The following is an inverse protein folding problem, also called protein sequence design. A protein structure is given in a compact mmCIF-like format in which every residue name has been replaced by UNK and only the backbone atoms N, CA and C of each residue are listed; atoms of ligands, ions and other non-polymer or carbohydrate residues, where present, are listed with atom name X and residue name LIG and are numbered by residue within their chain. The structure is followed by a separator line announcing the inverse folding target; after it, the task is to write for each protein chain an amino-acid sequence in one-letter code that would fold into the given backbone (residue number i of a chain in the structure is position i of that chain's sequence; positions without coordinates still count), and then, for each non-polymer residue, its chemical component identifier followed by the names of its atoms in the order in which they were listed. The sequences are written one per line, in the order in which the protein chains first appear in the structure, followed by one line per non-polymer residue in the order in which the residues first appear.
data_IF_177283478423
#
_entry.id   IF_177283478423
#
_cell.length_a   1.000
_cell.length_b   1.000
_cell.length_c   1.000
_cell.angle_alpha   90.00
_cell.angle_beta   90.00
_cell.angle_gamma   90.00
#
_symmetry.space_group_name_H-M   'P 1'
#
loop_
_entity.id
_entity.type
_entity.pdbx_description
1 polymer ?
#
# COMPACT_ATOMS: atom_id res chain seq x y z
N UNK A 1 16.95 -31.92 14.72
CA UNK A 1 16.85 -32.95 16.26
C UNK A 1 18.58 -32.40 17.36
N UNK A 2 18.67 -31.71 17.61
CA UNK A 2 20.64 -31.68 18.59
C UNK A 2 20.36 -32.20 19.51
N UNK A 3 21.16 -33.22 19.67
CA UNK A 3 21.71 -34.03 21.04
C UNK A 3 22.94 -33.13 21.72
N UNK A 4 21.92 -31.99 22.54
CA UNK A 4 23.04 -30.98 23.40
C UNK A 4 22.31 -30.77 24.84
N UNK A 5 21.26 -31.85 24.93
CA UNK A 5 19.87 -31.36 26.60
C UNK A 5 20.70 -31.83 27.54
N UNK A 6 21.75 -32.56 28.06
CA UNK A 6 21.76 -33.61 28.91
C UNK A 6 23.17 -33.03 29.50
N UNK A 7 22.89 -31.83 30.64
CA UNK A 7 23.49 -31.49 31.67
C UNK A 7 22.86 -30.28 32.22
N UNK A 8 21.38 -30.23 32.47
CA UNK A 8 20.92 -28.98 33.37
C UNK A 8 20.29 -29.50 34.88
N UNK A 9 21.16 -29.14 35.59
CA UNK A 9 21.33 -29.33 36.82
C UNK A 9 19.45 -29.05 37.17
N UNK A 10 19.03 -29.52 38.29
CA UNK A 10 17.51 -29.60 38.01
C UNK A 10 17.33 -28.55 39.53
N UNK A 11 18.81 -28.17 40.30
CA UNK A 11 18.55 -27.02 40.89
C UNK A 11 18.40 -25.65 39.93
N UNK A 12 19.20 -25.98 38.56
CA UNK A 12 19.08 -24.58 37.92
C UNK A 12 18.27 -24.54 37.07
N UNK A 13 17.30 -25.69 36.95
CA UNK A 13 16.16 -25.43 36.01
C UNK A 13 15.03 -24.45 36.44
N UNK A 14 15.56 -25.18 38.40
CA UNK A 14 14.07 -24.12 39.48
C UNK A 14 14.62 -22.75 39.00
N UNK A 15 15.62 -22.65 39.64
CA UNK A 15 15.69 -20.75 39.55
C UNK A 15 15.52 -20.39 38.43
N UNK A 16 15.96 -20.89 36.97
CA UNK A 16 15.41 -20.31 35.66
C UNK A 16 14.08 -19.70 35.69
N UNK A 17 13.30 -21.21 36.53
CA UNK A 17 11.32 -20.83 36.68
C UNK A 17 11.19 -19.83 37.22
N UNK A 18 11.64 -19.67 38.53
CA UNK A 18 11.62 -18.85 39.64
C UNK A 18 11.79 -17.28 39.17
N UNK A 19 12.76 -17.12 38.42
CA UNK A 19 13.41 -15.59 38.02
C UNK A 19 12.28 -15.22 37.15
N UNK A 20 12.14 -16.30 36.00
CA UNK A 20 11.34 -15.63 34.68
C UNK A 20 9.88 -15.57 34.97
N UNK A 21 9.45 -16.22 35.75
CA UNK A 21 7.71 -16.07 36.18
C UNK A 21 7.86 -14.84 37.20
N UNK A 22 8.52 -14.44 37.91
CA UNK A 22 9.19 -13.38 38.91
C UNK A 22 9.24 -12.25 38.16
N UNK A 23 9.58 -12.07 36.64
CA UNK A 23 9.89 -11.06 35.85
C UNK A 23 8.91 -10.92 34.79
N UNK A 24 7.77 -11.81 34.62
CA UNK A 24 6.92 -11.64 33.58
C UNK A 24 5.77 -10.76 33.36
N UNK A 25 5.52 -10.68 35.17
CA UNK A 25 4.04 -9.80 35.71
C UNK A 25 3.00 -10.03 35.21
N UNK A 26 2.89 -11.43 34.23
CA UNK A 26 1.24 -12.03 33.89
C UNK A 26 1.92 -11.68 32.46
N UNK A 27 3.13 -11.11 31.95
CA UNK A 27 2.69 -11.37 30.33
C UNK A 27 3.77 -12.90 29.46
N UNK A 28 2.62 -13.19 29.55
CA UNK A 28 3.26 -14.60 29.06
C UNK A 28 4.16 -15.01 27.66
N UNK A 29 4.63 -13.20 26.91
CA UNK A 29 5.48 -13.45 25.87
C UNK A 29 6.71 -13.18 26.12
N UNK A 30 6.80 -12.33 27.70
CA UNK A 30 8.13 -11.29 28.04
C UNK A 30 9.39 -12.79 28.50
N UNK A 31 8.67 -13.71 29.26
CA UNK A 31 9.31 -15.05 29.56
C UNK A 31 9.58 -15.97 28.25
N UNK A 32 9.14 -16.04 27.24
CA UNK A 32 9.83 -16.45 26.29
C UNK A 32 10.65 -15.93 25.71
N UNK A 33 10.16 -14.91 25.28
CA UNK A 33 11.79 -13.99 24.77
C UNK A 33 13.27 -13.97 25.90
N UNK A 34 12.70 -14.14 27.04
CA UNK A 34 13.61 -14.54 28.17
C UNK A 34 14.25 -15.73 28.09
N UNK A 35 13.76 -16.85 28.27
CA UNK A 35 13.94 -18.05 28.05
C UNK A 35 15.02 -18.22 26.84
N UNK A 36 14.51 -17.77 25.46
CA UNK A 36 15.59 -17.95 24.48
C UNK A 36 16.71 -17.52 24.13
N UNK A 37 16.45 -15.92 25.31
CA UNK A 37 17.97 -15.12 25.06
C UNK A 37 18.79 -15.58 25.59
N UNK A 38 18.78 -16.37 26.97
CA UNK A 38 18.77 -17.06 27.88
C UNK A 38 19.57 -18.75 27.12
N UNK A 39 19.09 -19.25 26.65
CA UNK A 39 19.31 -20.84 25.88
C UNK A 39 20.36 -20.05 24.48
N UNK A 40 20.10 -19.21 24.09
CA UNK A 40 21.46 -18.70 22.99
C UNK A 40 22.54 -18.55 23.43
N UNK A 41 22.82 -18.68 25.44
CA UNK A 41 23.91 -18.21 25.32
C UNK A 41 25.15 -19.88 25.26
N UNK A 42 26.08 -19.50 25.00
CA UNK A 42 27.51 -20.78 24.76
C UNK A 42 27.69 -21.62 25.89
N UNK A 43 27.70 -21.26 27.08
CA UNK A 43 28.48 -21.67 28.38
C UNK A 43 27.34 -20.81 29.74
N UNK A 44 27.45 -22.38 30.21
CA UNK A 44 26.78 -22.10 31.56
C UNK A 44 26.80 -20.78 32.61
N UNK A 45 28.30 -20.01 32.62
CA UNK A 45 28.82 -18.86 33.15
C UNK A 45 27.65 -17.63 32.45
N UNK A 46 28.10 -17.90 31.20
CA UNK A 46 27.12 -16.73 29.99
C UNK A 46 25.82 -17.10 30.81
N UNK A 47 24.81 -17.95 30.45
CA UNK A 47 23.54 -18.39 31.00
C UNK A 47 23.14 -17.75 32.42
N UNK A 48 24.09 -18.09 33.17
CA UNK A 48 24.32 -17.36 34.51
C UNK A 48 23.89 -15.75 34.97
N UNK A 49 25.11 -15.01 34.51
CA UNK A 49 25.70 -13.56 33.59
C UNK A 49 24.06 -13.40 32.90
N UNK A 50 23.46 -13.61 32.49
CA UNK A 50 22.02 -13.33 31.37
C UNK A 50 20.92 -13.39 32.41
N UNK A 51 21.01 -14.11 33.01
CA UNK A 51 19.88 -14.43 34.36
C UNK A 51 19.93 -13.35 35.00
N UNK A 52 21.03 -12.66 35.30
CA UNK A 52 21.50 -11.08 36.06
C UNK A 52 21.08 -9.58 35.61
N UNK A 53 20.95 -9.69 34.24
CA UNK A 53 20.86 -8.75 33.65
C UNK A 53 19.53 -8.70 32.42
N UNK A 54 18.69 -9.91 32.98
CA UNK A 54 17.17 -10.06 32.15
C UNK A 54 16.74 -8.59 32.22
N UNK A 55 15.67 -7.96 30.77
CA UNK A 55 14.62 -7.36 30.42
C UNK A 55 13.66 -7.09 31.56
N UNK A 56 13.35 -6.39 32.03
CA UNK A 56 11.78 -6.41 33.23
C UNK A 56 10.50 -6.03 32.35
N UNK A 57 10.85 -5.18 31.12
CA UNK A 57 9.74 -4.83 30.28
C UNK A 57 10.15 -5.36 29.33
N UNK A 58 8.33 -5.04 28.10
CA UNK A 58 8.59 -5.97 26.92
C UNK A 58 9.36 -5.19 25.56
N UNK A 59 9.45 -3.63 26.56
CA UNK A 59 10.15 -3.10 25.02
C UNK A 59 11.52 -3.29 25.39
N UNK A 60 12.30 -3.22 26.52
CA UNK A 60 13.51 -3.54 26.70
C UNK A 60 13.94 -5.32 26.21
N UNK A 61 13.24 -6.20 26.13
CA UNK A 61 12.90 -7.33 25.20
C UNK A 61 13.19 -6.78 24.03
N UNK A 62 12.47 -6.37 23.58
CA UNK A 62 12.54 -6.21 21.95
C UNK A 62 14.10 -5.60 21.79
N UNK A 63 14.27 -4.37 22.40
CA UNK A 63 15.83 -3.97 22.25
C UNK A 63 16.75 -4.92 22.36
N UNK A 64 16.60 -5.62 23.29
CA UNK A 64 17.95 -6.41 23.68
C UNK A 64 18.06 -7.31 22.34
N UNK A 65 16.94 -8.19 21.69
CA UNK A 65 16.97 -9.21 20.80
C UNK A 65 17.49 -8.09 19.27
N UNK A 66 16.85 -6.42 19.47
CA UNK A 66 17.39 -5.63 17.92
C UNK A 66 19.28 -5.75 18.42
N UNK A 67 19.15 -5.72 19.63
CA UNK A 67 20.96 -5.49 19.94
C UNK A 67 21.53 -6.78 19.40
N UNK A 68 21.17 -7.58 19.48
CA UNK A 68 21.97 -9.07 19.52
C UNK A 68 21.58 -9.41 18.17
N UNK A 69 20.53 -8.78 16.88
CA UNK A 69 20.46 -8.81 16.05
C UNK A 69 21.79 -7.98 15.23
N UNK A 70 21.79 -6.87 15.44
CA UNK A 70 22.92 -6.04 15.36
C UNK A 70 24.20 -7.18 15.85
N UNK A 71 24.45 -7.22 16.83
CA UNK A 71 25.74 -8.02 17.21
C UNK A 71 26.48 -9.33 16.78
N UNK A 72 25.67 -9.70 15.24
CA UNK A 72 26.43 -10.69 14.70
C UNK A 72 26.96 -10.18 13.94
N UNK A 73 27.30 -11.22 12.65
CA UNK A 73 28.36 -11.21 11.65
C UNK A 73 27.81 -10.29 11.08
N UNK A 74 28.52 -9.10 10.05
CA UNK A 74 27.74 -8.08 9.28
C UNK A 74 26.81 -8.52 8.03
N UNK A 75 26.80 -9.53 7.87
CA UNK A 75 26.10 -10.00 6.58
C UNK A 75 24.78 -10.53 7.23
N UNK A 76 25.01 -11.36 8.36
CA UNK A 76 23.31 -11.95 9.61
C UNK A 76 23.11 -10.78 9.99
N UNK A 77 23.64 -9.61 10.45
CA UNK A 77 22.92 -8.70 10.76
C UNK A 77 22.05 -7.73 10.03
N UNK A 78 22.85 -7.58 8.69
CA UNK A 78 21.98 -6.80 7.40
C UNK A 78 20.93 -7.35 7.45
N UNK A 79 20.91 -9.10 6.56
CA UNK A 79 19.72 -9.80 6.92
C UNK A 79 19.03 -9.58 7.42
N UNK A 80 19.34 -9.67 9.07
CA UNK A 80 18.07 -9.64 10.30
C UNK A 80 17.24 -8.42 10.26
N UNK A 81 17.83 -7.21 9.92
CA UNK A 81 17.47 -6.03 10.08
C UNK A 81 16.36 -5.35 8.73
N UNK A 82 17.37 -6.62 7.72
CA UNK A 82 16.09 -6.14 6.57
C UNK A 82 14.78 -7.12 6.46
N UNK A 83 15.32 -8.05 7.23
CA UNK A 83 13.88 -8.98 7.22
C UNK A 83 12.93 -8.07 8.10
N UNK A 84 13.41 -7.46 9.62
CA UNK A 84 12.61 -6.90 10.27
C UNK A 84 12.18 -5.60 9.28
N UNK A 85 12.73 -4.87 8.80
CA UNK A 85 12.29 -3.77 7.93
C UNK A 85 11.34 -4.27 7.04
N UNK A 86 10.95 -5.34 6.21
CA UNK A 86 10.27 -5.72 5.21
C UNK A 86 8.89 -6.14 5.89
N UNK A 87 9.21 -6.73 7.00
CA UNK A 87 8.00 -7.33 7.89
C UNK A 87 7.16 -6.04 8.77
N UNK A 88 8.02 -5.20 9.10
CA UNK A 88 7.79 -4.06 9.42
C UNK A 88 6.73 -2.78 8.58
N UNK A 89 7.50 -2.24 7.51
CA UNK A 89 7.15 -1.12 6.67
C UNK A 89 6.33 -2.14 5.12
N UNK A 90 6.20 -3.13 4.80
CA UNK A 90 5.75 -3.69 3.67
C UNK A 90 4.26 -3.59 3.70
N UNK A 91 3.60 -2.89 2.56
CA UNK A 91 2.22 -2.73 2.77
C UNK A 91 0.92 -3.38 2.74
N UNK A 92 1.76 -5.32 2.95
CA UNK A 92 1.40 -6.19 3.20
C UNK A 92 2.05 -7.44 3.59
N UNK A 93 1.43 -8.28 4.52
CA UNK A 93 2.89 -9.72 4.42
C UNK A 93 3.13 -10.28 3.26
N UNK A 94 4.57 -9.53 3.17
CA UNK A 94 5.02 -11.22 2.13
C UNK A 94 5.16 -12.08 2.71
N UNK A 95 4.77 -13.32 1.19
CA UNK A 95 5.31 -14.65 1.52
C UNK A 95 6.89 -15.13 1.41
N UNK A 96 6.97 -16.12 1.80
CA UNK A 96 8.54 -16.25 2.61
C UNK A 96 8.96 -16.19 0.86
N UNK A 97 8.79 -16.61 -0.10
CA UNK A 97 9.02 -16.69 -1.48
C UNK A 97 9.44 -14.97 -2.13
N UNK A 98 8.22 -14.06 -2.08
CA UNK A 98 8.41 -12.88 -1.90
C UNK A 98 9.46 -11.73 -1.31
N UNK A 99 10.05 -12.53 -0.16
CA UNK A 99 11.02 -12.33 1.30
C UNK A 99 12.41 -12.19 0.70
N UNK A 100 12.68 -13.50 -0.14
CA UNK A 100 13.68 -14.02 0.08
C UNK A 100 14.08 -12.99 -1.40
N UNK A 101 13.07 -13.12 -2.82
CA UNK A 101 13.46 -12.09 -4.23
C UNK A 101 14.08 -10.95 -3.49
N UNK A 102 12.80 -10.21 -2.45
CA UNK A 102 12.94 -9.01 -2.18
C UNK A 102 14.95 -9.01 -1.59
N UNK A 103 14.93 -9.63 -0.67
CA UNK A 103 16.26 -9.45 0.05
C UNK A 103 17.21 -9.70 -1.00
N UNK A 104 17.35 -10.72 -1.97
CA UNK A 104 18.26 -10.86 -3.44
C UNK A 104 18.20 -9.63 -3.88
N UNK A 105 17.23 -9.24 -4.18
CA UNK A 105 17.09 -7.89 -5.25
C UNK A 105 17.85 -6.88 -4.45
N UNK A 106 17.65 -6.64 -3.00
CA UNK A 106 18.39 -5.78 -2.18
C UNK A 106 20.16 -5.13 -2.34
N UNK A 107 20.34 -6.66 -2.22
CA UNK A 107 21.87 -6.88 -2.55
C UNK A 107 22.15 -7.11 -3.77
N UNK A 108 21.65 -7.46 -4.81
CA UNK A 108 21.86 -7.16 -6.31
C UNK A 108 22.43 -6.18 -6.45
N UNK A 109 23.76 -5.94 -7.22
CA UNK A 109 24.16 -4.85 -7.70
C UNK A 109 24.63 -4.63 -9.47
N UNK A 110 23.65 -6.18 -9.62
CA UNK A 110 23.64 -6.51 -11.28
C UNK A 110 22.27 -6.04 -12.77
N UNK A 111 21.97 -6.31 -12.80
CA UNK A 111 20.66 -5.61 -13.85
C UNK A 111 19.83 -7.10 -14.38
N UNK A 112 20.47 -8.34 -13.39
CA UNK A 112 19.90 -9.56 -13.24
C UNK A 112 19.96 -10.29 -12.05
N UNK A 113 18.66 -11.35 -11.75
CA UNK A 113 18.75 -11.52 -10.74
C UNK A 113 19.05 -13.32 -11.16
N UNK A 114 20.26 -13.50 -10.31
CA UNK A 114 20.38 -14.82 -9.70
C UNK A 114 18.96 -15.62 -9.25
N UNK A 115 18.62 -16.81 -9.49
CA UNK A 115 17.67 -17.06 -8.94
C UNK A 115 18.35 -18.60 -8.58
N UNK A 116 19.44 -18.91 -8.56
CA UNK A 116 20.29 -20.11 -7.67
C UNK A 116 20.68 -19.33 -6.64
N UNK A 117 20.95 -18.20 -6.46
CA UNK A 117 21.86 -17.35 -5.09
C UNK A 117 20.81 -16.73 -4.25
N UNK A 118 19.29 -17.13 -4.56
CA UNK A 118 18.36 -16.83 -3.35
C UNK A 118 18.47 -17.25 -2.00
N UNK A 119 18.22 -16.62 -0.90
CA UNK A 119 18.22 -16.74 0.37
C UNK A 119 17.52 -18.11 0.70
N UNK A 120 17.93 -18.61 1.54
CA UNK A 120 17.35 -20.13 1.62
C UNK A 120 16.01 -19.91 2.54
N UNK A 121 15.20 -20.45 2.51
CA UNK A 121 14.04 -20.07 3.25
C UNK A 121 14.33 -20.37 4.90
N UNK A 122 14.99 -21.68 5.14
CA UNK A 122 14.99 -22.24 6.63
C UNK A 122 15.95 -21.53 7.05
N UNK A 123 16.74 -20.18 7.06
CA UNK A 123 17.77 -19.64 7.36
C UNK A 123 17.50 -18.07 7.74
N UNK A 124 15.99 -17.70 7.05
CA UNK A 124 15.25 -16.38 6.99
C UNK A 124 15.47 -16.18 8.60
N UNK A 125 14.37 -16.63 9.23
CA UNK A 125 14.07 -16.77 10.65
C UNK A 125 15.40 -16.55 12.30
N UNK A 126 16.22 -17.38 11.64
CA UNK A 126 17.59 -17.81 12.09
C UNK A 126 18.29 -16.67 12.57
N UNK A 127 17.91 -15.22 11.65
CA UNK A 127 19.07 -14.16 12.33
C UNK A 127 17.57 -13.12 12.55
N UNK A 128 16.61 -13.72 12.65
CA UNK A 128 15.67 -12.76 13.45
C UNK A 128 15.66 -13.12 14.81
N UNK A 129 16.40 -13.59 15.54
CA UNK A 129 16.06 -13.92 17.13
C UNK A 129 14.81 -14.05 17.63
N UNK A 130 14.26 -14.77 16.82
CA UNK A 130 12.42 -15.22 17.40
C UNK A 130 11.40 -14.22 17.13
N UNK A 131 11.67 -13.23 16.59
CA UNK A 131 11.08 -11.65 16.61
C UNK A 131 10.21 -12.18 15.73
N UNK A 132 10.32 -12.59 14.85
CA UNK A 132 9.45 -12.76 13.29
C UNK A 132 9.51 -14.32 13.54
N UNK A 133 8.15 -14.67 12.88
CA UNK A 133 8.01 -16.17 12.96
C UNK A 133 7.31 -16.38 11.17
N UNK A 134 7.45 -17.41 10.97
CA UNK A 134 6.36 -17.98 9.84
C UNK A 134 5.11 -18.55 9.96
N UNK A 135 4.14 -17.91 9.52
CA UNK A 135 2.80 -18.58 9.04
C UNK A 135 2.53 -19.65 8.26
N UNK A 136 2.32 -20.58 8.32
CA UNK A 136 2.34 -22.20 7.82
C UNK A 136 1.30 -22.38 7.04
N UNK A 137 0.26 -21.69 7.18
CA UNK A 137 -1.29 -21.37 6.28
C UNK A 137 -1.34 -20.48 5.23
N UNK A 138 -0.63 -19.33 5.53
CA UNK A 138 -0.71 -18.39 4.60
C UNK A 138 0.98 -18.35 3.82
N UNK A 139 2.21 -19.28 4.29
CA UNK A 139 3.25 -19.15 4.11
C UNK A 139 3.68 -17.40 4.07
N UNK A 140 3.01 -16.56 4.77
CA UNK A 140 4.22 -15.25 5.20
C UNK A 140 4.50 -15.50 6.10
N UNK A 141 5.74 -13.86 6.48
CA UNK A 141 6.47 -14.06 7.49
C UNK A 141 5.87 -12.95 8.20
N UNK A 142 5.27 -12.84 9.32
CA UNK A 142 5.05 -12.07 10.76
C UNK A 142 5.95 -11.96 11.62
N UNK A 143 5.60 -10.81 12.51
CA UNK A 143 5.78 -10.88 14.26
C UNK A 143 4.95 -11.79 14.94
N UNK A 144 5.65 -12.09 16.23
CA UNK A 144 5.35 -13.06 17.26
C UNK A 144 4.17 -12.37 18.08
N UNK A 145 4.41 -10.94 17.95
CA UNK A 145 3.51 -10.33 18.75
C UNK A 145 2.96 -8.78 17.87
N UNK A 146 2.18 -8.57 18.24
CA UNK A 146 1.74 -7.03 17.66
C UNK A 146 2.17 -5.71 18.51
N UNK A 147 2.69 -6.09 19.95
CA UNK A 147 3.17 -5.56 20.52
C UNK A 147 4.77 -4.81 20.07
N UNK A 148 5.39 -5.41 19.17
CA UNK A 148 6.61 -5.40 18.31
C UNK A 148 6.51 -4.60 17.51
N UNK A 149 4.97 -4.56 16.71
CA UNK A 149 5.24 -3.68 15.61
C UNK A 149 5.28 -2.26 16.17
N UNK A 150 4.30 -2.01 17.53
CA UNK A 150 3.80 -0.78 18.38
C UNK A 150 5.61 0.06 18.70
N UNK A 151 6.26 -1.18 19.20
CA UNK A 151 7.56 -1.12 19.52
C UNK A 151 8.13 0.03 18.53
N UNK A 152 8.14 -0.75 16.72
CA UNK A 152 9.12 -0.45 16.12
C UNK A 152 8.17 0.81 15.81
N UNK A 153 7.41 0.96 15.60
CA UNK A 153 6.19 2.18 15.28
C UNK A 153 7.23 3.22 15.59
N UNK A 154 7.08 3.14 16.91
CA UNK A 154 7.49 4.58 18.37
C UNK A 154 8.74 4.54 17.80
N UNK A 155 10.00 3.47 17.59
CA UNK A 155 11.50 3.82 17.09
C UNK A 155 11.52 4.51 15.83
N UNK A 156 10.52 3.98 14.87
CA UNK A 156 10.86 4.68 13.74
C UNK A 156 10.16 6.37 12.98
N UNK A 157 8.93 6.57 14.12
CA UNK A 157 8.72 7.53 14.22
C UNK A 157 9.32 8.53 14.79
N UNK A 158 10.63 8.37 16.26
CA UNK A 158 12.05 8.53 16.54
C UNK A 158 12.71 8.70 15.61
N UNK A 159 13.12 8.13 14.07
CA UNK A 159 13.94 7.85 13.29
C UNK A 159 14.81 7.53 13.86
N UNK A 160 14.75 6.44 15.14
CA UNK A 160 15.68 5.35 15.47
C UNK A 160 16.09 4.38 14.79
N UNK A 161 15.11 3.74 13.95
CA UNK A 161 14.85 2.82 13.41
C UNK A 161 14.21 2.89 11.58
N UNK A 162 15.01 2.52 10.60
CA UNK A 162 14.53 2.30 9.08
C UNK A 162 14.16 3.76 8.87
N UNK A 163 14.53 4.88 9.15
CA UNK A 163 14.44 6.14 8.74
C UNK A 163 14.69 6.55 6.94
N UNK A 164 14.99 5.19 6.42
CA UNK A 164 15.29 5.62 4.94
C UNK A 164 14.58 4.45 4.28
N UNK A 165 13.79 3.55 5.34
CA UNK A 165 12.86 2.12 4.83
C UNK A 165 11.82 1.94 3.82
N UNK A 166 11.45 3.16 3.68
CA UNK A 166 10.42 3.32 2.66
C UNK A 166 11.32 3.49 1.19
N UNK A 167 12.24 3.93 1.08
CA UNK A 167 12.80 4.71 0.12
C UNK A 167 13.98 3.27 -0.24
N UNK A 168 14.83 2.58 1.15
CA UNK A 168 14.78 1.27 0.44
C UNK A 168 13.72 0.42 -0.57
N UNK A 169 13.00 -0.16 0.00
CA UNK A 169 11.86 -0.75 -0.66
C UNK A 169 11.49 -0.38 -1.89
N UNK A 170 11.30 1.08 -1.74
CA UNK A 170 11.23 1.41 -3.06
C UNK A 170 12.09 1.03 -3.96
N UNK A 171 13.67 1.29 -4.08
CA UNK A 171 14.61 1.00 -4.90
C UNK A 171 14.71 -0.31 -5.47
N UNK A 172 14.44 -1.26 -4.03
CA UNK A 172 14.36 -2.58 -4.23
C UNK A 172 13.44 -2.93 -5.31
N UNK A 173 11.95 -2.45 -5.11
CA UNK A 173 10.98 -2.71 -6.00
C UNK A 173 11.87 -2.11 -7.66
N UNK A 174 11.97 -1.16 -7.57
CA UNK A 174 12.33 -0.84 -9.07
C UNK A 174 13.60 -1.51 -9.90
N UNK A 175 14.24 -1.93 -8.97
CA UNK A 175 15.26 -2.65 -9.02
C UNK A 175 15.09 -3.85 -10.02
N UNK A 176 14.07 -4.84 -9.05
CA UNK A 176 13.39 -5.76 -9.52
C UNK A 176 13.07 -5.85 -10.41
N UNK A 177 12.39 -5.04 -10.81
CA UNK A 177 10.97 -4.54 -12.14
C UNK A 177 12.13 -4.06 -13.27
N UNK A 178 13.35 -4.35 -13.18
CA UNK A 178 14.53 -3.72 -14.39
C UNK A 178 15.48 -4.80 -14.70
N UNK A 179 14.96 -5.87 -13.65
CA UNK A 179 15.87 -7.50 -14.76
C UNK A 179 15.46 -8.03 -15.78
N UNK A 180 16.00 -8.12 -16.72
CA UNK A 180 15.85 -8.61 -18.17
C UNK A 180 15.07 -9.79 -18.20
N UNK A 181 15.25 -10.62 -17.02
CA UNK A 181 14.37 -11.87 -16.56
C UNK A 181 13.10 -11.52 -16.50
N UNK A 182 12.71 -10.57 -16.12
CA UNK A 182 11.03 -10.28 -15.63
C UNK A 182 10.22 -9.42 -17.05
N UNK A 183 11.29 -9.45 -18.08
CA UNK A 183 10.82 -8.40 -19.45
C UNK A 183 9.42 -9.95 -20.00
N UNK A 184 8.36 -8.99 -19.95
CA UNK A 184 7.67 -9.50 -21.18
C UNK A 184 7.07 -8.93 -22.29
N UNK A 185 7.09 -10.07 -23.09
CA UNK A 185 6.68 -9.58 -24.66
C UNK A 185 5.27 -8.88 -25.02
N UNK A 186 5.03 -7.62 -25.49
CA UNK A 186 3.78 -7.39 -25.98
C UNK A 186 2.58 -8.22 -26.22
N UNK A 187 1.91 -8.38 -24.99
CA UNK A 187 0.60 -9.46 -25.65
C UNK A 187 -0.14 -9.09 -27.22
N UNK A 188 0.01 -10.22 -28.09
CA UNK A 188 -0.81 -10.28 -29.48
C UNK A 188 -1.82 -10.58 -29.13
N UNK A 189 -2.51 -11.44 -28.29
CA UNK A 189 -3.54 -12.58 -28.32
C UNK A 189 -3.81 -13.00 -26.86
N UNK A 190 -4.81 -13.25 -26.33
CA UNK A 190 -5.17 -13.39 -25.39
C UNK A 190 -4.35 -14.85 -24.67
N UNK A 191 -4.14 -15.82 -25.44
CA UNK A 191 -2.67 -16.55 -25.00
C UNK A 191 -1.73 -16.37 -24.05
N UNK A 192 -1.32 -14.80 -24.42
CA UNK A 192 0.00 -13.89 -23.64
C UNK A 192 -0.53 -13.88 -22.60
N UNK A 193 -1.82 -13.43 -21.94
CA UNK A 193 -2.14 -13.29 -20.75
C UNK A 193 -1.79 -14.37 -19.72
N UNK A 194 -2.30 -15.69 -20.15
CA UNK A 194 -2.17 -17.11 -19.50
C UNK A 194 -0.24 -17.25 -19.32
N UNK A 195 0.56 -16.61 -20.48
CA UNK A 195 2.24 -16.75 -20.21
C UNK A 195 2.59 -15.59 -18.95
N UNK A 196 1.67 -14.40 -18.83
CA UNK A 196 2.20 -13.26 -18.14
C UNK A 196 1.64 -14.48 -16.30
N UNK A 197 0.68 -15.51 -16.22
CA UNK A 197 0.38 -15.79 -15.01
C UNK A 197 1.70 -16.67 -14.24
N UNK A 198 2.29 -17.15 -15.45
CA UNK A 198 3.53 -17.84 -14.97
C UNK A 198 4.99 -17.32 -15.55
N UNK A 199 4.92 -15.80 -15.52
CA UNK A 199 6.14 -14.96 -14.38
C UNK A 199 5.46 -14.44 -13.03
N UNK A 200 4.16 -14.25 -12.52
CA UNK A 200 4.37 -14.33 -11.27
C UNK A 200 4.95 -15.40 -10.80
N UNK A 201 4.13 -16.47 -11.07
CA UNK A 201 4.65 -17.81 -10.55
C UNK A 201 6.38 -17.87 -10.28
N UNK A 202 7.30 -17.70 -11.49
CA UNK A 202 8.74 -17.24 -11.45
C UNK A 202 8.95 -16.19 -10.74
N UNK A 203 8.67 -15.22 -10.32
CA UNK A 203 8.73 -13.94 -9.87
C UNK A 203 7.91 -13.19 -8.96
N UNK A 204 7.85 -14.14 -7.65
CA UNK A 204 6.56 -13.95 -6.97
C UNK A 204 6.78 -12.25 -6.53
N UNK A 205 7.67 -11.82 -6.26
CA UNK A 205 8.28 -10.25 -6.03
C UNK A 205 7.59 -8.78 -6.61
N UNK A 206 7.41 -9.95 -8.24
CA UNK A 206 7.15 -8.37 -9.03
C UNK A 206 6.13 -7.93 -8.98
N UNK A 207 4.62 -9.21 -8.57
CA UNK A 207 3.61 -8.47 -8.04
C UNK A 207 3.35 -7.05 -7.45
N UNK A 208 3.95 -7.42 -6.05
CA UNK A 208 4.48 -6.61 -4.76
C UNK A 208 4.85 -5.11 -5.37
N UNK A 209 6.30 -5.18 -6.00
CA UNK A 209 6.53 -4.46 -6.66
C UNK A 209 5.88 -3.26 -7.66
N UNK A 210 5.32 -3.87 -8.80
CA UNK A 210 4.30 -3.34 -9.35
C UNK A 210 3.17 -2.39 -8.85
N UNK A 211 3.05 -3.15 -7.68
CA UNK A 211 1.26 -3.08 -6.87
C UNK A 211 1.63 -1.48 -5.86
N UNK A 212 3.09 -1.89 -4.99
CA UNK A 212 3.28 -1.10 -3.89
C UNK A 212 4.38 -0.54 -3.98
N UNK A 213 5.31 -0.26 -4.97
CA UNK A 213 6.32 0.83 -5.18
C UNK A 213 5.62 1.95 -5.39
N UNK A 214 4.60 2.76 -5.54
CA UNK A 214 4.44 4.28 -5.20
C UNK A 214 3.67 4.35 -3.85
N UNK A 215 3.74 3.54 -3.39
CA UNK A 215 2.86 3.56 -2.03
C UNK A 215 4.25 4.07 -1.32
N UNK A 216 5.49 3.68 -1.09
CA UNK A 216 6.86 3.26 -0.70
C UNK A 216 7.23 5.06 -0.77
N UNK A 217 6.84 5.47 -2.52
CA UNK A 217 7.58 6.50 -2.37
C UNK A 217 6.77 8.02 -2.03
N UNK A 218 5.35 7.40 -1.79
CA UNK A 218 4.55 8.57 -0.97
C UNK A 218 4.64 8.83 0.71
N UNK A 219 5.15 7.46 1.01
CA UNK A 219 5.30 7.77 2.46
C UNK A 219 6.57 8.48 2.78
N UNK A 220 7.71 8.26 1.46
CA UNK A 220 9.11 9.15 2.53
C UNK A 220 9.33 9.95 0.92
N UNK A 221 8.73 10.51 0.58
CA UNK A 221 9.02 11.90 -0.82
C UNK A 221 10.45 13.12 -0.35
N UNK A 222 11.32 13.07 -1.01
CA UNK A 222 12.48 14.08 -0.70
C UNK A 222 12.65 14.26 -2.53
N UNK A 223 13.56 15.45 -3.08
CA UNK A 223 14.11 15.68 -3.90
C UNK A 223 14.80 14.60 -4.77
N UNK A 224 15.28 13.87 -4.07
CA UNK A 224 16.45 12.38 -4.46
C UNK A 224 15.33 11.34 -5.41
N UNK A 225 14.43 11.04 -4.36
CA UNK A 225 13.38 10.11 -4.93
C UNK A 225 12.64 10.45 -5.65
N UNK A 226 12.50 11.81 -5.78
CA UNK A 226 11.50 12.54 -7.22
C UNK A 226 12.12 12.23 -8.17
N UNK A 227 13.21 13.11 -7.94
CA UNK A 227 13.96 12.71 -9.70
C UNK A 227 14.44 11.69 -9.80
N UNK A 228 14.69 10.53 -9.31
CA UNK A 228 15.08 9.19 -9.39
C UNK A 228 13.00 8.26 -10.32
N UNK A 229 12.61 8.89 -9.84
CA UNK A 229 11.04 8.46 -9.67
C UNK A 229 10.40 8.93 -11.17
N UNK A 230 11.06 10.88 -11.43
CA UNK A 230 11.00 10.96 -12.69
C UNK A 230 12.08 10.26 -14.12
N UNK A 231 13.09 9.98 -13.57
CA UNK A 231 14.42 8.92 -14.54
C UNK A 231 13.36 7.89 -14.48
N UNK A 232 13.07 7.16 -13.74
CA UNK A 232 12.27 5.77 -13.85
C UNK A 232 10.59 5.75 -14.93
N UNK A 233 10.47 6.55 -14.46
CA UNK A 233 9.07 6.86 -15.36
C UNK A 233 9.11 7.46 -16.88
N UNK A 234 10.17 8.01 -17.38
CA UNK A 234 10.91 8.05 -18.72
C UNK A 234 10.85 7.43 -19.57
N UNK A 235 10.58 7.18 -20.79
CA UNK A 235 10.45 6.23 -21.41
C UNK A 235 11.68 5.10 -21.87
N UNK A 236 12.67 5.36 -20.92
CA UNK A 236 13.76 4.42 -20.98
C UNK A 236 13.71 3.23 -20.67
N UNK A 237 12.73 2.41 -20.11
CA UNK A 237 12.64 1.65 -19.10
C UNK A 237 10.87 1.04 -19.99
N UNK A 238 10.79 0.45 -21.05
CA UNK A 238 9.10 0.45 -21.44
C UNK A 238 9.00 -0.91 -20.87
N UNK A 239 9.47 -1.94 -20.89
CA UNK A 239 8.83 -3.12 -19.69
C UNK A 239 8.53 -2.97 -18.39
N UNK A 240 8.79 -2.06 -17.94
CA UNK A 240 7.99 -1.24 -17.02
C UNK A 240 6.75 -0.84 -17.16
N UNK A 241 6.80 0.46 -17.55
CA UNK A 241 5.26 0.88 -18.03
C UNK A 241 4.57 -0.67 -18.54
N UNK A 242 5.11 -1.62 -19.23
CA UNK A 242 4.29 -2.50 -19.45
C UNK A 242 3.87 -3.34 -19.11
N UNK A 243 4.62 -3.91 -17.49
CA UNK A 243 3.85 -4.18 -16.65
C UNK A 243 3.18 -3.91 -15.82
N UNK A 244 3.35 -2.46 -15.53
CA UNK A 244 2.04 -1.93 -14.71
C UNK A 244 1.10 -1.31 -15.83
N UNK A 245 0.75 -1.45 -16.91
CA UNK A 245 -0.06 -0.75 -18.24
C UNK A 245 -0.93 -2.63 -18.32
N UNK A 246 -0.48 -3.61 -17.93
CA UNK A 246 -1.32 -5.07 -18.35
C UNK A 246 -1.45 -5.44 -16.41
N UNK A 247 -0.93 -4.63 -15.62
CA UNK A 247 -1.88 -5.10 -14.27
C UNK A 247 -3.36 -4.34 -13.97
N UNK A 248 -2.87 -2.63 -14.39
CA UNK A 248 -4.21 -1.92 -14.28
C UNK A 248 -4.66 -2.23 -15.03
N UNK A 249 -4.95 -2.36 -16.43
CA UNK A 249 -5.59 -2.62 -17.57
C UNK A 249 -6.50 -4.26 -17.08
N UNK A 250 -5.38 -4.99 -16.63
CA UNK A 250 -6.53 -6.08 -15.72
C UNK A 250 -6.95 -5.99 -14.39
N UNK A 251 -6.76 -5.16 -14.11
CA UNK A 251 -7.73 -4.89 -12.72
C UNK A 251 -8.80 -3.78 -13.01
N UNK A 252 -8.52 -3.23 -14.07
CA UNK A 252 -9.75 -2.56 -14.34
C UNK A 252 -10.69 -2.95 -15.50
N UNK A 253 -11.94 -3.16 -15.41
CA UNK A 253 -12.76 -3.61 -16.39
C UNK A 253 -12.96 -3.10 -17.75
N UNK A 254 -11.90 -1.97 -17.89
CA UNK A 254 -12.11 -0.82 -19.16
C UNK A 254 -10.92 -1.68 -20.11
N UNK A 255 -11.48 -2.10 -21.20
CA UNK A 255 -10.41 -2.56 -21.76
C UNK A 255 -9.86 -0.89 -23.11
N UNK A 256 -8.74 -0.73 -23.01
CA UNK A 256 -7.84 0.26 -23.33
C UNK A 256 -6.93 -0.38 -24.23
N UNK A 257 -7.40 0.17 -25.93
CA UNK A 257 -6.82 0.04 -27.10
C UNK A 257 -5.95 0.49 -27.12
N UNK A 258 -4.95 1.70 -26.35
CA UNK A 258 -4.50 2.40 -26.63
C UNK A 258 -2.68 1.88 -26.36
N UNK A 259 -2.22 2.55 -27.29
CA UNK A 259 -0.43 2.19 -26.57
C UNK A 259 -0.07 2.92 -26.23
N UNK A 260 -0.10 3.67 -25.27
CA UNK A 260 0.21 5.23 -25.04
C UNK A 260 0.01 5.61 -23.15
N UNK A 261 0.39 4.32 -22.52
CA UNK A 261 0.07 4.45 -20.94
C UNK A 261 1.85 5.41 -20.62
N UNK A 262 1.56 6.49 -20.11
CA UNK A 262 2.59 7.59 -19.50
C UNK A 262 2.60 7.22 -18.14
N UNK A 263 4.36 7.51 -17.58
CA UNK A 263 4.30 8.00 -16.19
C UNK A 263 3.27 8.91 -15.53
N UNK A 264 2.47 10.22 -16.00
CA UNK A 264 1.64 10.74 -15.10
C UNK A 264 0.28 9.83 -14.65
N UNK A 265 0.20 8.36 -15.63
CA UNK A 265 -1.01 7.36 -14.87
C UNK A 265 -0.69 7.26 -13.79
N UNK A 266 0.50 6.56 -13.58
CA UNK A 266 1.32 5.76 -12.25
C UNK A 266 1.72 7.11 -11.48
N UNK A 267 1.92 8.28 -11.65
CA UNK A 267 1.82 9.33 -10.87
C UNK A 267 0.99 9.78 -9.96
N UNK A 268 -0.36 9.77 -11.08
CA UNK A 268 -1.65 9.62 -10.74
C UNK A 268 -2.27 8.64 -9.88
N UNK A 269 -2.14 7.19 -10.36
CA UNK A 269 -2.76 6.28 -9.32
C UNK A 269 -2.20 6.10 -8.15
N UNK A 270 -0.98 6.48 -7.79
CA UNK A 270 -0.48 6.35 -6.46
C UNK A 270 -0.42 7.99 -5.34
N UNK A 271 -0.62 8.91 -6.22
CA UNK A 271 -0.97 9.82 -5.48
C UNK A 271 0.19 10.94 -5.13
N UNK A 272 1.25 10.80 -5.96
CA UNK A 272 2.25 11.17 -6.34
C UNK A 272 2.57 12.52 -6.47
N UNK A 273 2.39 13.69 -5.90
CA UNK A 273 1.61 15.19 -6.40
C UNK A 273 3.21 15.73 -6.58
N UNK A 274 4.47 15.72 -5.95
CA UNK A 274 5.41 16.31 -6.86
C UNK A 274 5.98 15.41 -8.00
N UNK A 275 5.99 14.37 -8.16
CA UNK A 275 6.11 13.60 -9.54
C UNK A 275 5.38 14.24 -10.75
N UNK A 276 3.70 14.18 -10.07
CA UNK A 276 2.96 14.64 -11.04
C UNK A 276 3.06 15.73 -11.54
N UNK A 277 3.40 16.90 -10.47
CA UNK A 277 3.54 17.93 -11.32
C UNK A 277 4.63 17.96 -11.72
N UNK A 278 6.26 18.01 -11.52
CA UNK A 278 7.51 17.98 -12.61
C UNK A 278 7.26 17.34 -13.96
N UNK A 279 5.76 16.26 -13.75
CA UNK A 279 5.71 15.68 -15.63
C UNK A 279 4.97 16.63 -16.38
N UNK A 280 3.98 17.06 -15.81
CA UNK A 280 3.20 18.50 -16.06
C UNK A 280 4.01 19.37 -16.66
N UNK A 281 5.02 20.36 -15.93
CA UNK A 281 5.42 21.10 -15.55
C UNK A 281 6.93 20.73 -16.89
N UNK A 282 7.36 19.23 -17.70
CA UNK A 282 8.30 19.32 -18.35
C UNK A 282 7.96 19.12 -19.60
N UNK A 283 6.92 18.56 -19.94
CA UNK A 283 5.57 18.15 -20.98
C UNK A 283 5.05 19.30 -21.60
N UNK A 284 4.72 19.98 -20.54
CA UNK A 284 3.53 20.89 -21.01
C UNK A 284 2.39 20.13 -21.91
N UNK A 285 1.37 21.74 -22.40
CA UNK A 285 0.41 21.31 -22.97
C UNK A 285 0.09 19.90 -24.74
N UNK A 286 1.81 19.39 -24.84
CA UNK A 286 1.57 18.53 -25.50
C UNK A 286 1.56 17.18 -24.94
N UNK A 287 1.06 17.02 -23.57
CA UNK A 287 0.88 15.54 -22.78
C UNK A 287 -0.74 15.66 -22.90
N UNK A 288 -1.16 17.04 -23.08
CA UNK A 288 -3.05 17.46 -22.68
C UNK A 288 -3.30 16.50 -24.13
N UNK A 289 -2.85 16.69 -25.31
CA UNK A 289 -2.94 16.44 -26.90
C UNK A 289 -2.46 14.90 -26.87
N UNK A 290 -1.23 14.41 -26.25
CA UNK A 290 -0.78 12.93 -26.28
C UNK A 290 -1.63 12.06 -25.74
N UNK A 291 -2.59 12.19 -24.37
CA UNK A 291 -3.52 11.21 -23.94
C UNK A 291 -4.96 11.64 -24.72
N UNK A 292 -5.01 10.61 -25.72
CA UNK A 292 -5.88 10.39 -26.23
C UNK A 292 -6.73 9.44 -25.15
N UNK A 293 -5.77 9.09 -24.05
CA UNK A 293 -6.67 8.40 -22.84
C UNK A 293 -6.80 10.01 -21.30
N UNK A 294 -6.73 11.22 -21.85
CA UNK A 294 -6.96 12.29 -20.86
C UNK A 294 -7.90 11.84 -19.90
N UNK A 295 -8.73 11.08 -19.93
CA UNK A 295 -9.45 10.61 -18.77
C UNK A 295 -9.14 9.94 -17.81
N UNK A 296 -7.91 9.07 -18.32
CA UNK A 296 -7.18 7.88 -17.35
C UNK A 296 -6.54 8.45 -16.03
N UNK A 297 -5.76 9.41 -16.75
CA UNK A 297 -4.88 10.03 -15.15
C UNK A 297 -6.10 10.75 -13.54
N UNK A 298 -6.99 11.48 -14.56
CA UNK A 298 -8.03 12.20 -13.73
C UNK A 298 -8.66 10.51 -13.22
N UNK A 299 -9.12 9.99 -13.45
CA UNK A 299 -10.10 8.65 -13.26
C UNK A 299 -8.98 7.97 -12.51
N UNK A 300 -8.40 7.66 -12.83
CA UNK A 300 -7.06 6.38 -11.62
C UNK A 300 -6.85 7.42 -10.25
N UNK A 301 -6.33 8.89 -10.14
CA UNK A 301 -6.99 9.96 -9.22
C UNK A 301 -8.24 9.36 -8.45
N UNK A 302 -8.97 9.82 -9.15
CA UNK A 302 -10.16 10.10 -8.49
C UNK A 302 -10.87 8.45 -8.23
N UNK A 303 -10.86 7.68 -8.70
CA UNK A 303 -10.99 6.17 -8.45
C UNK A 303 -10.11 6.13 -6.74
N UNK A 304 -9.14 6.56 -6.74
CA UNK A 304 -8.52 6.08 -5.99
C UNK A 304 -8.33 7.45 -4.23
N UNK A 305 -9.18 8.50 -5.01
CA UNK A 305 -9.00 9.45 -3.58
C UNK A 305 -7.85 10.40 -3.42
N UNK A 306 -7.23 10.14 -4.59
CA UNK A 306 -6.28 11.12 -4.48
C UNK A 306 -6.56 12.62 -5.13
N UNK A 307 -7.22 13.21 -3.95
CA UNK A 307 -7.66 14.85 -3.93
C UNK A 307 -6.61 16.05 -4.32
N UNK A 308 -5.41 15.38 -4.02
CA UNK A 308 -4.19 16.98 -4.09
C UNK A 308 -3.92 16.72 -5.80
N UNK A 309 -4.03 15.65 -6.57
CA UNK A 309 -3.56 15.19 -7.73
C UNK A 309 -4.88 15.78 -8.36
N UNK A 310 -6.11 15.51 -8.43
CA UNK A 310 -7.24 16.09 -8.88
C UNK A 310 -7.24 17.16 -8.98
N UNK A 311 -7.05 17.94 -7.70
CA UNK A 311 -6.54 19.70 -7.76
C UNK A 311 -5.56 20.20 -8.82
N UNK A 312 -4.33 19.85 -8.57
CA UNK A 312 -3.15 20.08 -9.48
C UNK A 312 -3.59 19.77 -11.50
N UNK A 313 -4.40 18.44 -11.50
CA UNK A 313 -4.99 18.35 -12.96
C UNK A 313 -5.81 19.26 -13.16
N UNK A 314 -7.02 19.80 -12.27
CA UNK A 314 -7.48 20.96 -12.69
C UNK A 314 -7.44 22.08 -12.95
N UNK A 315 -6.54 22.49 -12.11
CA UNK A 315 -5.48 23.81 -11.91
C UNK A 315 -4.56 24.02 -13.27
N UNK A 316 -3.99 23.27 -13.81
CA UNK A 316 -2.99 23.27 -14.89
C UNK A 316 -3.69 22.92 -15.96
N UNK A 317 -5.12 23.15 -16.02
CA UNK A 317 -5.78 22.91 -17.61
C UNK A 317 -6.69 23.81 -17.62
N UNK A 318 -6.22 24.19 -18.55
CA UNK A 318 -7.69 25.17 -19.54
C UNK A 318 -8.96 24.17 -19.79
N UNK A 319 -9.96 24.13 -19.62
CA UNK A 319 -11.18 23.47 -20.04
C UNK A 319 -10.84 21.65 -20.14
N UNK A 320 -11.10 21.21 -19.02
CA UNK A 320 -11.94 19.71 -19.40
C UNK A 320 -13.06 19.27 -19.65
N UNK A 321 -12.99 18.60 -20.81
CA UNK A 321 -14.28 18.61 -21.88
C UNK A 321 -15.07 17.35 -21.14
N UNK A 322 -15.01 16.46 -19.90
CA UNK A 322 -15.62 16.23 -19.65
C UNK A 322 -15.66 15.28 -17.98
N UNK A 323 -16.01 16.13 -17.45
CA UNK A 323 -15.97 15.72 -15.98
C UNK A 323 -17.06 14.58 -15.36
N UNK A 324 -17.63 14.14 -16.61
CA UNK A 324 -19.06 13.46 -15.78
C UNK A 324 -18.65 11.98 -15.09
N UNK A 325 -17.72 11.47 -15.68
CA UNK A 325 -17.05 10.15 -15.12
C UNK A 325 -16.01 9.95 -13.77
N UNK A 326 -15.36 10.79 -13.89
CA UNK A 326 -15.01 11.65 -12.51
C UNK A 326 -15.90 11.96 -11.76
N UNK A 327 -16.48 12.55 -11.90
CA UNK A 327 -18.03 12.99 -10.44
C UNK A 327 -18.77 11.87 -10.44
N UNK A 328 -19.07 10.96 -11.34
CA UNK A 328 -19.74 9.77 -11.46
C UNK A 328 -19.09 8.81 -10.11
N UNK A 329 -17.52 8.83 -10.15
CA UNK A 329 -16.69 7.63 -9.60
C UNK A 329 -16.51 8.34 -8.15
N UNK A 330 -16.28 9.68 -7.80
CA UNK A 330 -16.12 10.53 -6.58
C UNK A 330 -17.41 10.29 -5.82
N UNK A 331 -18.87 10.65 -6.73
CA UNK A 331 -20.05 10.50 -5.70
C UNK A 331 -20.14 9.04 -5.24
N UNK A 332 -20.03 8.20 -6.24
CA UNK A 332 -20.73 6.32 -6.10
C UNK A 332 -19.44 5.97 -4.63
N UNK A 333 -17.77 6.79 -4.41
CA UNK A 333 -17.01 6.29 -3.79
C UNK A 333 -17.11 7.32 -2.47
N UNK A 334 -17.94 8.41 -2.34
CA UNK A 334 -18.15 9.23 -1.12
C UNK A 334 -17.09 10.15 -1.07
N UNK A 335 -16.38 10.82 -2.02
CA UNK A 335 -15.11 11.65 -2.31
C UNK A 335 -15.88 12.96 -2.17
N UNK A 336 -16.79 13.54 -0.51
CA UNK A 336 -16.51 14.86 -1.23
C UNK A 336 -15.75 15.99 -1.75
N UNK A 337 -14.65 16.06 -1.19
CA UNK A 337 -14.10 17.04 -1.17
C UNK A 337 -13.64 17.11 -2.83
N UNK A 338 -13.23 15.83 -4.00
CA UNK A 338 -13.45 15.51 -5.12
C UNK A 338 -14.67 16.06 -5.24
N UNK A 339 -16.24 15.89 -5.54
CA UNK A 339 -16.66 16.28 -5.94
C UNK A 339 -17.06 17.63 -5.44
N UNK A 340 -16.55 18.46 -5.14
CA UNK A 340 -16.84 19.92 -4.59
C UNK A 340 -15.84 20.52 -5.76
N UNK A 341 -14.35 20.12 -5.72
CA UNK A 341 -13.48 20.24 -6.59
C UNK A 341 -13.95 20.45 -8.22
N UNK A 342 -14.27 19.10 -8.18
CA UNK A 342 -14.90 18.88 -9.88
C UNK A 342 -16.47 19.58 -10.41
N UNK A 343 -17.13 19.97 -9.35
CA UNK A 343 -18.36 20.94 -9.51
C UNK A 343 -18.04 22.28 -9.37
N UNK A 344 -16.99 22.78 -8.86
CA UNK A 344 -15.91 24.28 -8.51
C UNK A 344 -15.60 24.71 -10.21
N UNK A 345 -15.11 23.51 -10.83
CA UNK A 345 -14.38 23.30 -12.09
C UNK A 345 -15.32 23.70 -13.01
N UNK A 346 -16.64 22.67 -12.87
CA UNK A 346 -17.62 22.29 -14.20
C UNK A 346 -18.21 23.18 -14.50
N UNK A 347 -18.70 23.64 -15.71
CA UNK A 347 -20.25 24.20 -16.20
C UNK A 347 -21.01 24.84 -15.30
N UNK A 348 -21.90 25.52 -15.36
CA UNK A 348 -23.47 25.36 -14.68
C UNK A 348 -24.66 24.35 -15.01
N UNK A 349 -24.17 23.66 -15.96
CA UNK A 349 -25.01 22.29 -16.67
C UNK A 349 -24.14 20.91 -15.89
N UNK A 350 -23.00 21.32 -14.81
CA UNK A 350 -22.36 19.94 -14.61
C UNK A 350 -23.32 19.36 -13.23
N UNK A 351 -23.96 19.97 -12.43
CA UNK A 351 -24.65 19.69 -11.20
C UNK A 351 -25.86 19.10 -11.79
N UNK A 352 -26.45 18.95 -12.99
CA UNK A 352 -27.90 18.16 -13.35
C UNK A 352 -27.33 17.38 -14.14
N UNK A 353 -26.33 16.68 -14.01
CA UNK A 353 -25.61 15.36 -15.20
C UNK A 353 -26.82 14.14 -14.75
N UNK A 354 -26.55 14.03 -15.39
CA UNK A 354 -27.06 11.85 -15.61
C UNK A 354 -25.94 11.22 -15.56
N UNK A 355 -25.63 10.66 -14.78
CA UNK A 355 -24.55 9.66 -14.24
C UNK A 355 -25.16 8.01 -14.95
N UNK A 356 -24.23 7.05 -14.56
CA UNK A 356 -24.77 5.68 -15.36
C UNK A 356 -25.85 5.50 -16.34
N UNK A 357 -25.91 4.17 -16.26
CA UNK A 357 -26.74 3.74 -17.49
C UNK A 357 -27.97 3.74 -17.31
N UNK A 358 -28.30 3.95 -16.02
CA UNK A 358 -29.96 4.15 -15.62
C UNK A 358 -30.28 5.53 -15.47
N UNK A 359 -29.28 6.71 -16.54
CA UNK A 359 -29.77 8.07 -16.04
C UNK A 359 -30.16 8.76 -14.35
N UNK A 360 -29.45 8.43 -13.83
CA UNK A 360 -29.49 8.59 -12.16
C UNK A 360 -29.22 10.14 -12.24
N UNK A 361 -29.39 10.92 -11.46
CA UNK A 361 -28.76 12.05 -11.27
C UNK A 361 -28.17 12.15 -10.05
N UNK A 362 -26.95 12.88 -10.09
CA UNK A 362 -25.99 13.28 -9.47
C UNK A 362 -26.37 12.87 -7.38
N UNK A 363 -27.23 13.63 -7.00
CA UNK A 363 -27.80 13.67 -6.24
C UNK A 363 -28.78 12.23 -5.73
N UNK A 364 -29.24 11.60 -6.86
CA UNK A 364 -30.12 10.12 -7.09
C UNK A 364 -28.93 9.18 -6.61
N UNK A 365 -27.45 9.21 -7.06
CA UNK A 365 -26.22 8.49 -7.11
C UNK A 365 -25.49 8.80 -5.44
N UNK A 366 -25.72 10.06 -4.91
CA UNK A 366 -25.25 9.86 -3.73
C UNK A 366 -26.41 9.14 -2.40
N UNK A 367 -27.45 9.42 -3.28
CA UNK A 367 -28.73 8.92 -1.92
C UNK A 367 -28.66 7.58 -2.09
N UNK A 368 -28.72 7.06 -2.98
CA UNK A 368 -28.71 5.61 -3.15
C UNK A 368 -27.53 4.73 -2.41
N UNK A 369 -26.48 5.77 -2.22
CA UNK A 369 -25.02 5.18 -1.98
C UNK A 369 -25.60 5.67 -0.50
N UNK A 370 -25.89 6.29 0.32
CA UNK A 370 -25.99 6.70 1.28
C UNK A 370 -24.97 8.13 2.04
N UNK A 371 -24.56 8.64 0.74
CA UNK A 371 -23.41 9.83 1.23
C UNK A 371 -24.06 11.34 1.68
N UNK A 372 -23.89 11.44 2.76
CA UNK A 372 -25.38 12.91 2.92
C UNK A 372 -24.53 13.96 3.34
N UNK A 373 -22.55 14.11 3.16
CA UNK A 373 -22.11 15.42 2.96
C UNK A 373 -22.05 15.80 1.17
N UNK A 374 -22.03 14.75 0.84
CA UNK A 374 -22.38 14.75 -1.11
C UNK A 374 -23.70 15.18 -1.48
N UNK A 375 -24.90 14.65 -0.35
CA UNK A 375 -26.29 14.97 -0.68
C UNK A 375 -26.62 16.54 -0.26
N UNK A 376 -25.74 17.07 0.83
CA UNK A 376 -25.95 18.18 1.33
C UNK A 376 -25.51 19.00 0.18
N UNK A 377 -24.06 18.99 -0.63
CA UNK A 377 -23.62 19.87 -1.16
C UNK A 377 -24.62 19.90 -2.51
N UNK A 378 -24.66 19.18 -3.18
CA UNK A 378 -25.40 19.20 -3.89
C UNK A 378 -26.67 20.14 -3.83
N UNK A 379 -27.18 19.71 -3.00
CA UNK A 379 -28.48 20.53 -2.89
C UNK A 379 -28.37 22.06 -2.03
N UNK A 380 -27.24 22.64 -1.87
CA UNK A 380 -26.39 23.59 -1.78
C UNK A 380 -26.54 24.08 -2.82
N UNK A 381 -25.95 23.31 -3.88
CA UNK A 381 -25.77 24.06 -5.40
C UNK A 381 -27.27 23.85 -6.36
N UNK A 382 -28.65 23.77 -5.86
CA UNK A 382 -29.70 23.78 -6.54
C UNK A 382 -29.90 22.65 -7.40
N UNK A 383 -29.14 21.34 -6.76
CA UNK A 383 -29.35 19.73 -7.46
C UNK A 383 -30.81 19.77 -7.39
N UNK A 384 -31.53 19.29 -8.55
CA UNK A 384 -32.64 18.75 -8.56
C UNK A 384 -33.51 17.20 -7.67
N UNK A 385 -34.41 17.97 -6.78
CA UNK A 385 -34.43 16.79 -6.25
C UNK A 385 -34.99 15.84 -6.08
N UNK A 386 -36.37 16.83 -7.26
CA UNK A 386 -37.26 15.81 -8.09
C UNK A 386 -36.75 15.04 -9.39
N UNK A 387 -35.67 15.10 -9.32
CA UNK A 387 -34.86 14.37 -10.46
C UNK A 387 -35.35 12.69 -10.94
N UNK A 388 -35.67 12.10 -12.10
CA UNK A 388 -36.19 10.83 -12.04
C UNK A 388 -35.11 10.44 -13.08
N UNK A 389 -34.87 8.92 -12.81
CA UNK A 389 -33.84 7.89 -13.69
C UNK A 389 -35.27 7.38 -14.49
N UNK A 390 -34.69 6.35 -15.30
CA UNK A 390 -35.08 5.75 -16.34
C UNK A 390 -36.53 4.84 -15.47
N UNK A 391 -35.93 4.38 -14.28
CA UNK A 391 -36.75 3.73 -14.10
C UNK A 391 -37.93 4.66 -12.86
N UNK A 392 -37.98 5.84 -13.37
CA UNK A 392 -39.02 7.06 -12.38
C UNK A 392 -38.70 7.27 -10.85
N UNK A 393 -37.60 6.42 -10.50
CA UNK A 393 -36.82 6.61 -9.56
C UNK A 393 -36.69 8.07 -8.74
N UNK A 394 -36.88 8.90 -8.07
CA UNK A 394 -36.23 9.62 -7.51
C UNK A 394 -35.44 9.48 -6.18
N UNK A 395 -34.53 10.62 -5.79
CA UNK A 395 -33.52 10.74 -4.86
C UNK A 395 -34.14 10.06 -3.47
N UNK A 396 -35.08 10.49 -3.28
CA UNK A 396 -35.83 10.24 -2.03
C UNK A 396 -36.22 8.11 -2.00
N UNK A 397 -36.82 7.68 -3.50
CA UNK A 397 -37.21 6.41 -3.47
C UNK A 397 -35.84 5.94 -3.65
N UNK A 398 -34.55 6.24 -3.91
CA UNK A 398 -33.89 5.55 -4.03
C UNK A 398 -33.04 5.38 -2.41
N UNK A 399 -32.94 6.53 -1.93
CA UNK A 399 -32.39 6.80 -0.40
C UNK A 399 -33.17 5.53 0.39
N UNK A 400 -34.68 5.86 0.35
CA UNK A 400 -35.72 4.92 1.07
C UNK A 400 -35.31 3.13 0.63
N UNK A 401 -35.17 2.83 -0.52
CA UNK A 401 -34.95 1.56 -1.24
C UNK A 401 -34.07 0.78 -0.43
N UNK A 402 -32.98 1.95 -0.31
CA UNK A 402 -31.38 1.21 0.54
C UNK A 402 -31.62 1.37 1.85
N UNK A 403 -32.53 2.03 2.67
CA UNK A 403 -32.75 2.04 3.95
C UNK A 403 -32.00 3.24 4.18
N UNK A 404 -31.06 4.45 3.87
CA UNK A 404 -30.57 5.56 3.98
C UNK A 404 -31.47 6.57 4.62
N UNK A 405 -31.56 6.05 6.19
CA UNK A 405 -32.28 7.07 6.99
C UNK A 405 -31.91 8.18 7.00
N UNK A 406 -30.52 8.71 6.99
CA UNK A 406 -29.71 10.48 7.23
C UNK A 406 -30.33 11.52 5.89
N UNK A 407 -30.24 10.90 4.98
CA UNK A 407 -30.36 10.82 3.19
C UNK A 407 -32.02 11.36 3.68
N UNK A 408 -32.78 10.55 4.01
CA UNK A 408 -34.19 10.25 3.66
C UNK A 408 -34.38 11.72 4.29
N UNK A 409 -34.07 11.64 5.74
CA UNK A 409 -34.39 13.11 6.83
C UNK A 409 -34.28 14.33 5.72
N UNK A 410 -32.74 14.57 5.78
CA UNK A 410 -32.41 15.31 4.74
C UNK A 410 -33.65 15.64 3.35
N UNK A 411 -33.68 15.21 2.94
CA UNK A 411 -34.63 14.97 1.58
C UNK A 411 -35.76 15.83 1.65
N UNK A 412 -36.55 14.71 3.13
CA UNK A 412 -37.64 15.15 3.66
C UNK A 412 -37.69 16.34 3.76
N UNK A 413 -36.69 16.80 4.48
CA UNK A 413 -36.64 18.13 4.85
C UNK A 413 -36.61 19.43 4.17
N UNK A 414 -36.11 19.49 3.07
CA UNK A 414 -35.59 19.91 2.14
C UNK A 414 -37.23 20.10 1.47
N UNK A 415 -37.64 19.11 0.87
CA UNK A 415 -39.02 18.87 0.16
C UNK A 415 -40.18 19.68 1.04
N UNK A 416 -40.26 19.35 2.52
CA UNK A 416 -41.07 20.68 3.48
C UNK A 416 -40.64 21.88 2.76
N UNK A 417 -39.68 22.76 3.40
CA UNK A 417 -39.26 23.74 2.92
C UNK A 417 -39.25 24.25 1.78
N UNK A 418 -39.37 23.66 0.63
CA UNK A 418 -39.45 23.72 -0.80
C UNK A 418 -41.28 24.08 -0.64
N UNK A 419 -42.38 22.93 -0.67
CA UNK A 419 -43.44 23.39 -0.50
C UNK A 419 -44.11 24.22 0.30
N UNK A 420 -43.34 24.94 1.67
CA UNK A 420 -44.10 26.27 2.53
C UNK A 420 -43.67 28.01 2.08
N UNK A 421 -42.68 27.88 0.44
CA UNK A 421 -42.27 28.84 -0.07
C UNK A 421 -43.31 29.12 -1.38
#
# INVERSE_FOLDING_TARGET
MDENYGDMDDSFKKEITDIIVGTADGMFLLPALQIQSVLEQTSISKRRAALGTMPRSLEDSFQVNIDIINGQTPERAHQGMEILKWTYLAERQLTVAELCHALAATDSMSDSLDLNDLPFENTLLNYCHGLVILDEETSSIRFVHKSLQEFLKKKHENKELFETGHCDIYLTCLNYMKFKETSITEPTDKSDYQCNVSLFDRFPFLKYSICFWGEHVREQIDQEVTDRTLEFLSNEYPHFLLHCRLYIVVMSEAMYESQEFYGLHLAAYFGLVGVASAIIDRFGDNLITLSVCEKTPMLLATERGHEAIVRLLLEKRNAIHDLAKPLEIAIAQGFEKIVGLLLDNGDESTINLKVTDRSESLLSCAAMNGHLPICLLLLERDADIESRDNNVSTPLSQASYEGRMDVMNLLLERHRYRIAR
#
